data_IF_743623962834
#
_entry.id   IF_743623962834
#
_cell.length_a   1.000
_cell.length_b   1.000
_cell.length_c   1.000
_cell.angle_alpha   90.00
_cell.angle_beta   90.00
_cell.angle_gamma   90.00
#
_symmetry.space_group_name_H-M   'P 1'
#
loop_
_entity.id
_entity.type
_entity.pdbx_description
1 polymer ?
#
# COMPACT_ATOMS: atom_id res chain seq x y z
N UNK A 1 -8.97 10.35 2.19
CA UNK A 1 -7.55 9.30 1.01
C UNK A 1 -7.11 10.12 0.14
N UNK A 2 -7.84 10.40 -1.36
CA UNK A 2 -7.37 10.85 -2.65
C UNK A 2 -6.30 11.97 -2.30
N UNK A 3 -6.36 12.94 -2.03
CA UNK A 3 -5.80 14.23 -1.78
C UNK A 3 -4.39 14.09 -1.39
N UNK A 4 -4.22 12.97 -0.09
CA UNK A 4 -3.22 12.66 0.50
C UNK A 4 -2.33 11.25 0.13
N UNK A 5 -2.50 11.13 -0.65
CA UNK A 5 -2.33 10.07 -1.82
C UNK A 5 -1.51 10.81 -2.65
N UNK A 6 -2.32 12.06 -3.40
CA UNK A 6 -1.68 12.33 -4.28
C UNK A 6 -0.63 13.43 -3.91
N UNK A 7 -0.70 14.09 -2.49
CA UNK A 7 0.30 15.03 -2.08
C UNK A 7 1.75 14.03 -1.85
N UNK A 8 1.34 13.13 -2.13
CA UNK A 8 2.38 11.97 -1.35
C UNK A 8 3.82 11.26 -2.74
N UNK A 9 2.52 11.11 -4.14
CA UNK A 9 3.14 11.03 -4.96
C UNK A 9 3.57 12.12 -5.76
N UNK A 10 3.40 13.56 -5.56
CA UNK A 10 3.86 14.49 -5.84
C UNK A 10 5.53 14.51 -5.57
N UNK A 11 5.38 14.61 -4.32
CA UNK A 11 6.48 14.47 -3.56
C UNK A 11 7.67 13.17 -4.06
N UNK A 12 7.17 12.17 -4.18
CA UNK A 12 7.62 10.74 -4.39
C UNK A 12 8.51 10.94 -6.44
N UNK A 13 7.32 11.62 -6.75
CA UNK A 13 7.97 12.31 -8.13
C UNK A 13 8.94 13.28 -8.02
N UNK A 14 8.87 14.13 -7.00
CA UNK A 14 9.82 15.02 -7.21
C UNK A 14 11.25 15.21 -6.58
N UNK A 15 11.20 13.51 -5.84
CA UNK A 15 12.20 12.99 -5.19
C UNK A 15 12.72 12.58 -6.11
N UNK A 16 12.63 11.33 -7.41
CA UNK A 16 13.18 10.33 -8.15
C UNK A 16 13.83 11.69 -9.06
N UNK A 17 13.20 12.78 -9.91
CA UNK A 17 13.60 13.89 -10.64
C UNK A 17 15.04 14.14 -9.84
N UNK A 18 14.44 15.00 -8.68
CA UNK A 18 16.29 14.58 -7.51
C UNK A 18 17.07 14.17 -7.80
N UNK A 19 16.69 12.89 -7.24
CA UNK A 19 17.81 12.12 -7.42
C UNK A 19 18.50 11.49 -8.10
N UNK A 20 17.83 10.99 -9.95
CA UNK A 20 18.31 10.74 -10.92
C UNK A 20 17.36 11.20 -12.29
N UNK A 21 17.11 12.67 -12.16
CA UNK A 21 16.01 13.50 -13.25
C UNK A 21 15.37 12.25 -14.11
N UNK A 22 15.01 11.29 -13.26
CA UNK A 22 14.25 10.13 -13.46
C UNK A 22 12.61 10.06 -13.12
N UNK A 23 11.74 9.16 -13.65
CA UNK A 23 10.95 8.75 -13.10
C UNK A 23 10.80 7.92 -12.05
N UNK A 24 10.17 7.05 -11.52
CA UNK A 24 10.37 6.14 -10.84
C UNK A 24 10.28 4.61 -11.38
N UNK A 25 11.21 3.77 -11.70
CA UNK A 25 11.78 2.67 -12.27
C UNK A 25 11.56 1.49 -11.81
N UNK A 26 10.90 0.14 -11.77
CA UNK A 26 10.70 -0.97 -11.40
C UNK A 26 11.17 -1.71 -12.26
N UNK A 27 11.34 -3.16 -11.80
CA UNK A 27 11.31 -3.93 -13.15
C UNK A 27 9.78 -4.14 -13.54
N UNK A 28 10.17 -4.32 -15.39
CA UNK A 28 9.30 -4.79 -15.78
C UNK A 28 8.33 -6.49 -15.46
N UNK A 29 6.67 -5.66 -15.35
CA UNK A 29 6.00 -7.55 -15.00
C UNK A 29 4.77 -7.65 -15.91
N UNK A 30 4.82 -8.77 -16.67
CA UNK A 30 4.13 -9.07 -17.92
C UNK A 30 2.65 -9.18 -17.29
N UNK A 31 2.56 -9.46 -15.72
CA UNK A 31 1.04 -9.59 -15.29
C UNK A 31 0.26 -8.53 -15.07
N UNK A 32 1.32 -7.25 -15.24
CA UNK A 32 0.82 -5.48 -14.81
C UNK A 32 0.31 -5.10 -16.06
N UNK A 33 -0.94 -4.70 -15.79
CA UNK A 33 -1.22 -4.11 -17.11
C UNK A 33 -0.62 -2.60 -17.49
N UNK A 34 -0.02 -2.92 -18.85
CA UNK A 34 0.83 -1.84 -19.28
C UNK A 34 0.28 -0.12 -19.48
N UNK A 35 -0.78 -0.14 -18.82
CA UNK A 35 -0.85 0.86 -19.16
C UNK A 35 -0.50 2.01 -17.99
N UNK A 36 0.24 1.39 -17.28
CA UNK A 36 0.95 2.03 -15.82
C UNK A 36 1.98 2.93 -16.21
N UNK A 37 2.95 1.72 -16.91
CA UNK A 37 4.16 1.56 -17.09
C UNK A 37 4.54 3.03 -18.55
N UNK A 38 5.41 3.62 -18.49
CA UNK A 38 6.25 4.89 -19.67
C UNK A 38 6.82 4.66 -19.85
N UNK A 39 7.40 4.39 -21.41
CA UNK A 39 8.70 4.57 -22.04
C UNK A 39 8.72 3.16 -22.51
N UNK A 40 10.09 2.59 -22.70
CA UNK A 40 10.06 1.66 -22.51
C UNK A 40 11.47 0.52 -21.38
N UNK A 41 11.36 -0.11 -21.35
CA UNK A 41 12.47 -1.51 -20.37
C UNK A 41 13.73 -1.04 -21.34
N UNK A 42 14.73 -1.06 -20.04
CA UNK A 42 16.31 -1.07 -20.37
C UNK A 42 17.05 -1.43 -20.74
N UNK A 43 18.15 -1.77 -20.18
CA UNK A 43 18.88 -2.93 -20.42
C UNK A 43 18.65 -4.12 -19.12
N UNK A 44 18.43 -3.59 -18.26
CA UNK A 44 18.43 -4.32 -16.74
C UNK A 44 17.19 -4.86 -16.38
N UNK A 45 16.02 -4.46 -18.12
CA UNK A 45 14.78 -5.12 -17.19
C UNK A 45 13.86 -3.88 -16.67
N UNK A 46 14.49 -3.01 -16.30
CA UNK A 46 13.63 -1.45 -15.55
C UNK A 46 12.38 -1.04 -16.49
N UNK A 47 11.57 -0.96 -16.02
CA UNK A 47 11.15 0.20 -16.71
C UNK A 47 10.07 1.68 -15.62
N UNK A 48 10.05 2.63 -16.80
CA UNK A 48 9.61 3.71 -15.49
C UNK A 48 7.96 3.74 -15.40
N UNK A 49 7.14 4.14 -14.23
CA UNK A 49 5.98 4.32 -13.97
C UNK A 49 5.47 5.71 -13.42
N UNK A 50 4.40 5.74 -13.53
CA UNK A 50 3.69 7.04 -12.42
C UNK A 50 1.92 6.35 -12.10
N UNK A 51 2.21 7.05 -10.84
CA UNK A 51 0.62 6.59 -10.56
C UNK A 51 0.05 7.36 -11.25
N UNK A 52 -1.47 6.46 -11.26
CA UNK A 52 -2.78 7.03 -11.93
C UNK A 52 -3.76 7.04 -11.46
N UNK A 53 -4.61 8.28 -11.66
CA UNK A 53 -5.83 8.18 -10.51
C UNK A 53 -6.54 7.16 -11.04
N UNK A 54 -7.57 6.66 -10.43
CA UNK A 54 -8.51 5.87 -10.55
C UNK A 54 -9.93 5.93 -10.84
N UNK A 55 -10.23 5.64 -12.29
CA UNK A 55 -11.80 5.58 -12.86
C UNK A 55 -12.87 5.07 -12.36
N UNK A 56 -11.99 3.76 -11.70
CA UNK A 56 -13.10 2.34 -11.73
C UNK A 56 -12.36 2.45 -10.22
N UNK A 57 -13.73 2.06 -9.43
CA UNK A 57 -13.88 1.49 -7.87
C UNK A 57 -14.07 -0.22 -8.08
N UNK A 58 -13.21 -0.21 -7.18
CA UNK A 58 -13.31 -2.25 -6.29
C UNK A 58 -14.57 -2.07 -5.58
N UNK A 59 -15.47 -3.14 -6.03
CA UNK A 59 -15.98 -3.35 -4.57
C UNK A 59 -15.41 -4.51 -4.05
N UNK A 60 -16.00 -4.29 -2.79
CA UNK A 60 -15.38 -5.40 -1.69
C UNK A 60 -16.80 -5.92 -1.06
N UNK A 61 -18.24 -6.23 -1.95
CA UNK A 61 -19.23 -7.14 -1.06
C UNK A 61 -18.94 -8.48 -1.15
N UNK A 62 -18.05 -8.93 -2.13
CA UNK A 62 -17.73 -10.39 -1.65
C UNK A 62 -17.29 -10.61 -0.63
N UNK A 63 -16.03 -10.31 -0.41
CA UNK A 63 -15.56 -10.36 1.41
C UNK A 63 -15.82 -10.21 2.53
N UNK A 64 -17.20 -9.16 2.23
CA UNK A 64 -17.53 -8.82 3.13
C UNK A 64 -18.73 -9.49 3.44
N UNK A 65 -19.44 -10.06 2.37
CA UNK A 65 -20.45 -10.95 2.68
C UNK A 65 -19.78 -12.37 3.26
N UNK A 66 -18.68 -12.65 2.64
CA UNK A 66 -18.39 -14.02 2.97
C UNK A 66 -18.18 -13.90 4.33
N UNK A 67 -17.42 -13.24 5.16
CA UNK A 67 -16.69 -13.05 6.48
C UNK A 67 -17.52 -12.77 7.28
N UNK A 68 -18.89 -12.27 6.79
CA UNK A 68 -19.69 -10.78 7.94
C UNK A 68 -18.66 -10.01 7.98
N UNK A 69 -18.37 -9.47 7.43
CA UNK A 69 -17.41 -8.55 7.97
C UNK A 69 -17.56 -6.98 7.19
N UNK A 70 -17.28 -5.71 7.68
CA UNK A 70 -17.03 -4.80 7.20
C UNK A 70 -15.88 -4.28 6.78
N UNK A 71 -15.41 -3.90 5.37
CA UNK A 71 -13.85 -3.40 6.04
C UNK A 71 -14.10 -1.82 6.08
N UNK A 72 -12.57 -1.44 6.79
CA UNK A 72 -13.09 0.05 7.10
C UNK A 72 -12.94 0.97 6.39
N UNK A 73 -13.85 2.08 6.39
CA UNK A 73 -13.78 2.90 5.00
C UNK A 73 -12.49 3.52 4.14
N UNK A 74 -11.28 3.60 5.02
CA UNK A 74 -10.18 4.19 4.91
C UNK A 74 -9.36 3.25 3.77
N UNK A 75 -9.57 1.84 4.31
CA UNK A 75 -8.62 0.19 3.34
C UNK A 75 -9.44 0.71 1.78
N UNK A 76 -11.06 0.75 1.62
CA UNK A 76 -11.55 1.06 0.76
C UNK A 76 -11.30 2.15 -0.20
N UNK A 77 -11.53 3.37 0.34
CA UNK A 77 -10.39 4.22 -0.26
C UNK A 77 -8.92 4.62 -0.53
N UNK A 78 -8.45 3.96 -0.11
CA UNK A 78 -7.13 3.81 -0.82
C UNK A 78 -7.19 2.73 -1.66
N UNK A 79 -7.50 1.44 -1.42
CA UNK A 79 -7.82 1.06 -3.04
C UNK A 79 -8.32 1.31 -4.09
N UNK A 80 -9.48 2.62 -3.87
CA UNK A 80 -9.77 3.21 -5.01
C UNK A 80 -9.15 4.52 -5.59
N UNK A 81 -8.54 5.27 -4.48
CA UNK A 81 -7.87 6.33 -5.12
C UNK A 81 -7.07 6.19 -6.30
N UNK A 82 -5.60 5.62 -6.62
CA UNK A 82 -4.99 5.47 -7.50
C UNK A 82 -4.50 3.94 -7.22
N UNK A 83 -3.86 3.46 -9.10
CA UNK A 83 -3.14 3.38 -9.69
C UNK A 83 -2.01 2.96 -8.99
N UNK A 84 -0.64 2.16 -9.07
CA UNK A 84 0.62 2.36 -7.89
C UNK A 84 1.20 1.63 -8.18
N UNK A 85 2.79 1.29 -8.26
CA UNK A 85 3.27 0.04 -7.88
C UNK A 85 3.57 0.21 -6.55
N UNK A 86 3.96 1.50 -6.01
CA UNK A 86 5.31 1.09 -4.80
C UNK A 86 4.69 2.50 -4.21
N UNK A 87 4.68 2.16 -2.55
CA UNK A 87 3.71 3.54 -1.83
C UNK A 87 4.97 3.00 -0.41
N UNK A 88 6.43 3.78 -0.36
CA UNK A 88 6.92 3.65 0.64
C UNK A 88 7.73 4.74 1.79
N UNK A 89 8.13 4.54 2.63
CA UNK A 89 8.72 5.55 3.16
C UNK A 89 8.91 5.84 4.46
N UNK A 90 9.64 6.19 5.34
CA UNK A 90 10.05 6.07 7.01
C UNK A 90 8.87 6.87 7.88
N UNK A 91 8.50 6.50 8.86
CA UNK A 91 7.97 6.80 9.88
C UNK A 91 8.36 6.39 11.37
N UNK A 92 8.54 7.52 11.88
CA UNK A 92 9.94 7.56 13.22
C UNK A 92 10.83 6.33 12.91
N UNK A 93 10.98 5.27 13.08
CA UNK A 93 11.82 4.42 12.94
C UNK A 93 11.75 3.24 11.85
N UNK A 94 10.65 3.15 11.38
CA UNK A 94 10.00 1.95 10.75
C UNK A 94 10.22 2.60 9.17
N UNK A 95 10.67 1.74 8.16
CA UNK A 95 10.76 1.82 6.63
C UNK A 95 9.61 0.95 5.98
N UNK A 96 8.96 1.50 6.00
CA UNK A 96 7.35 1.31 5.34
C UNK A 96 6.85 0.71 4.13
N UNK A 97 6.85 -0.45 3.83
CA UNK A 97 5.97 -0.43 2.21
C UNK A 97 4.55 -0.98 2.54
N UNK A 98 3.33 0.25 1.84
CA UNK A 98 2.43 -0.35 1.75
C UNK A 98 2.07 -1.23 0.70
N UNK A 99 1.07 -1.87 0.67
CA UNK A 99 0.28 -3.00 -0.55
C UNK A 99 0.32 -1.88 -1.65
N UNK A 100 0.67 -2.22 -2.76
CA UNK A 100 0.47 -1.32 -3.93
C UNK A 100 -0.80 -1.94 -5.12
N UNK A 101 -1.73 -0.57 -5.27
CA UNK A 101 -2.54 -0.77 -5.90
C UNK A 101 -2.57 -1.32 -7.49
N UNK A 102 -1.88 -2.57 -7.93
CA UNK A 102 -1.68 -3.14 -9.04
C UNK A 102 -2.70 -3.24 -10.33
N UNK A 103 -2.78 -2.70 -11.07
CA UNK A 103 -3.83 -2.75 -12.29
C UNK A 103 -3.37 -4.27 -12.64
N UNK A 104 -4.67 -4.69 -13.02
CA UNK A 104 -4.66 -6.56 -14.05
C UNK A 104 -4.24 -7.53 -12.68
N UNK A 105 -4.03 -6.62 -11.28
CA UNK A 105 -3.92 -7.64 -9.93
C UNK A 105 -4.57 -7.69 -8.98
N UNK A 106 -4.61 -6.24 -8.42
CA UNK A 106 -5.76 -5.90 -6.99
C UNK A 106 -6.98 -6.02 -8.15
N UNK A 107 -8.55 -6.41 -7.08
CA UNK A 107 -8.04 -6.67 -6.02
C UNK A 107 -8.13 -7.72 -5.28
N UNK A 108 -7.78 -8.75 -6.54
CA UNK A 108 -8.09 -10.15 -5.70
C UNK A 108 -6.76 -10.83 -5.34
N UNK A 109 -5.59 -10.30 -5.36
CA UNK A 109 -4.32 -10.11 -4.60
C UNK A 109 -4.55 -9.65 -2.96
N UNK A 110 -4.84 -8.81 -3.11
CA UNK A 110 -5.13 -8.07 -1.93
C UNK A 110 -6.11 -9.21 -0.76
N UNK A 111 -7.59 -9.35 -1.37
CA UNK A 111 -8.39 -9.94 -0.65
C UNK A 111 -8.11 -11.47 -0.49
N UNK A 112 -7.03 -12.11 -1.27
CA UNK A 112 -6.58 -13.79 -0.98
C UNK A 112 -5.38 -13.30 0.34
N UNK A 113 -4.70 -11.75 0.61
CA UNK A 113 -3.96 -12.61 1.66
C UNK A 113 -4.51 -11.65 3.10
N UNK A 114 -5.89 -11.06 2.76
CA UNK A 114 -6.84 -10.83 4.10
C UNK A 114 -6.93 -12.26 4.95
N UNK A 115 -7.74 -12.98 3.79
CA UNK A 115 -8.30 -14.40 3.61
C UNK A 115 -7.39 -14.79 4.42
N UNK A 116 -5.74 -15.38 3.86
CA UNK A 116 -4.68 -16.00 4.39
C UNK A 116 -4.30 -15.48 5.98
N UNK A 117 -4.57 -14.02 6.06
CA UNK A 117 -3.73 -13.65 6.98
C UNK A 117 -5.35 -13.78 8.51
N UNK A 118 -6.56 -13.84 8.11
CA UNK A 118 -7.58 -14.27 8.67
C UNK A 118 -7.31 -15.34 9.49
N UNK A 119 -7.28 -16.11 8.66
CA UNK A 119 -7.21 -17.76 8.72
C UNK A 119 -6.34 -18.27 10.03
N UNK A 120 -4.93 -17.43 9.59
CA UNK A 120 -3.59 -17.68 10.34
C UNK A 120 -3.97 -17.30 12.25
N UNK A 121 -4.86 -16.23 11.88
CA UNK A 121 -5.10 -15.52 13.38
C UNK A 121 -5.97 -16.33 13.97
N UNK A 122 -7.14 -16.97 13.68
CA UNK A 122 -8.29 -17.40 13.90
C UNK A 122 -9.65 -16.52 14.24
N UNK A 123 -9.36 -14.89 13.76
CA UNK A 123 -10.28 -14.29 14.04
C UNK A 123 -11.04 -13.83 12.70
N UNK A 124 -11.80 -12.96 12.83
CA UNK A 124 -12.84 -12.35 11.51
C UNK A 124 -11.96 -10.85 11.58
N UNK A 125 -11.36 -10.91 10.28
CA UNK A 125 -10.87 -9.52 10.11
C UNK A 125 -10.62 -8.51 11.19
N UNK A 126 -10.22 -8.83 12.44
CA UNK A 126 -10.11 -7.71 13.76
C UNK A 126 -8.75 -6.70 13.22
N UNK A 127 -7.90 -7.47 12.40
CA UNK A 127 -6.48 -6.49 11.70
C UNK A 127 -6.46 -6.98 10.10
N UNK A 128 -6.23 -5.45 9.56
CA UNK A 128 -6.03 -5.97 7.67
C UNK A 128 -4.65 -5.59 8.03
N UNK A 129 -4.42 -6.57 7.21
CA UNK A 129 -2.55 -6.16 6.73
C UNK A 129 -3.18 -4.52 5.53
N UNK A 130 -1.57 -3.79 5.54
CA UNK A 130 -2.03 -3.47 4.57
C UNK A 130 -1.09 -2.74 4.42
N UNK A 131 0.28 -3.51 4.59
CA UNK A 131 2.08 -3.54 3.91
C UNK A 131 2.66 -4.19 5.21
N UNK A 132 4.22 -3.87 4.82
CA UNK A 132 5.21 -4.50 5.27
C UNK A 132 6.15 -3.90 5.94
N UNK A 133 7.21 -3.57 7.21
CA UNK A 133 8.03 -2.42 7.60
C UNK A 133 9.23 -3.62 6.62
N UNK A 134 10.42 -2.79 6.30
CA UNK A 134 11.66 -3.67 5.22
C UNK A 134 12.43 -4.90 6.21
N UNK A 135 12.17 -4.88 7.38
CA UNK A 135 12.65 -6.66 8.10
C UNK A 135 11.46 -7.45 8.41
N UNK A 136 10.21 -7.59 7.39
CA UNK A 136 9.66 -8.53 7.85
C UNK A 136 7.90 -8.17 8.22
N UNK A 137 8.07 -7.16 9.01
CA UNK A 137 7.19 -6.80 10.50
C UNK A 137 6.17 -6.61 9.31
N UNK A 138 4.74 -6.86 9.89
CA UNK A 138 3.46 -6.12 8.83
C UNK A 138 3.01 -5.38 9.74
N UNK A 139 2.40 -4.61 8.48
CA UNK A 139 1.75 -3.15 8.89
C UNK A 139 0.07 -3.76 8.75
N UNK A 140 -0.31 -3.37 9.88
CA UNK A 140 -1.90 -3.43 10.00
C UNK A 140 -2.73 -2.78 10.69
N UNK A 141 -4.13 -2.58 9.79
CA UNK A 141 -4.88 -1.52 10.48
C UNK A 141 -5.84 -2.22 11.26
N UNK A 142 -6.28 -2.13 12.22
CA UNK A 142 -7.40 -2.02 13.23
C UNK A 142 -8.66 -1.78 12.66
N UNK A 143 -8.85 -2.82 11.97
CA UNK A 143 -10.95 -2.79 11.48
C UNK A 143 -11.95 -1.94 11.89
N UNK A 144 -11.89 -1.70 12.92
CA UNK A 144 -12.72 -1.07 13.88
C UNK A 144 -12.42 0.26 13.93
N UNK A 145 -11.03 0.40 14.38
CA UNK A 145 -10.90 1.88 15.26
C UNK A 145 -9.97 2.41 13.89
N UNK A 146 -9.20 2.21 12.94
CA UNK A 146 -8.75 2.41 12.09
C UNK A 146 -7.21 2.95 12.05
N UNK A 147 -6.89 2.66 13.23
CA UNK A 147 -5.44 3.08 13.64
C UNK A 147 -4.60 1.64 13.07
N UNK A 148 -3.41 2.42 12.80
CA UNK A 148 -2.38 1.46 12.28
C UNK A 148 -1.27 1.17 13.48
N UNK A 149 -0.95 -0.27 13.00
CA UNK A 149 0.18 -1.22 14.18
C UNK A 149 1.19 -1.49 13.45
N UNK A 150 1.97 -1.84 13.94
CA UNK A 150 3.54 -2.47 13.15
C UNK A 150 3.21 -4.29 14.13
N UNK A 151 2.91 -5.17 13.38
CA UNK A 151 2.71 -6.54 13.90
C UNK A 151 4.49 -6.80 14.29
N UNK A 152 4.31 -7.59 15.90
CA UNK A 152 5.83 -8.24 15.90
C UNK A 152 5.60 -9.22 15.99
N UNK A 153 4.89 -10.92 14.97
CA UNK A 153 5.49 -11.81 15.04
C UNK A 153 5.93 -13.02 16.23
N UNK A 154 6.88 -12.36 16.61
CA UNK A 154 7.95 -12.92 17.27
C UNK A 154 7.99 -12.76 18.78
N UNK A 155 7.10 -11.73 19.42
CA UNK A 155 6.81 -11.24 20.61
C UNK A 155 5.06 -11.53 20.71
N UNK A 156 4.41 -11.44 19.23
CA UNK A 156 3.04 -11.31 19.56
C UNK A 156 2.49 -9.73 19.90
N UNK A 157 2.82 -9.32 19.70
CA UNK A 157 2.76 -7.55 20.17
C UNK A 157 2.33 -6.47 19.00
N UNK A 158 1.70 -5.99 18.99
CA UNK A 158 1.21 -4.65 18.00
C UNK A 158 1.48 -3.45 18.54
N UNK A 159 2.57 -2.69 18.26
CA UNK A 159 2.79 -1.29 17.95
C UNK A 159 2.18 -0.24 17.73
N UNK A 160 1.47 0.35 18.13
CA UNK A 160 0.87 1.23 17.10
C UNK A 160 1.37 2.39 16.59
N UNK A 161 1.49 3.06 15.07
CA UNK A 161 2.49 3.68 15.00
C UNK A 161 2.11 5.17 14.36
N UNK A 162 0.80 4.92 13.97
CA UNK A 162 -0.55 6.39 14.25
C UNK A 162 -2.02 6.32 14.05
N UNK A 163 -2.60 6.86 14.07
CA UNK A 163 -4.42 6.87 14.40
C UNK A 163 -4.92 6.69 13.55
N UNK A 164 -4.72 6.96 11.66
CA UNK A 164 -5.47 6.19 10.39
C UNK A 164 -4.11 5.95 9.31
N UNK A 165 -4.52 5.49 8.16
CA UNK A 165 -3.92 5.32 7.56
C UNK A 165 -3.72 6.64 6.30
N UNK A 166 -4.49 7.76 6.62
CA UNK A 166 -4.31 8.77 6.26
C UNK A 166 -2.87 9.65 6.45
N UNK A 167 -3.14 9.61 8.01
CA UNK A 167 -2.01 9.59 9.24
C UNK A 167 -0.96 9.38 8.73
N UNK A 168 -1.01 8.00 8.43
CA UNK A 168 0.36 7.36 8.07
C UNK A 168 1.24 7.77 6.80
N UNK A 169 0.55 8.21 5.66
CA UNK A 169 0.60 8.59 3.99
C UNK A 169 1.01 10.02 4.10
N UNK A 170 0.32 10.33 5.10
CA UNK A 170 0.83 12.39 5.67
C UNK A 170 2.09 12.32 6.14
N UNK A 171 2.87 11.06 6.93
CA UNK A 171 3.68 11.67 7.98
C UNK A 171 5.02 10.34 7.31
N UNK A 172 4.56 9.69 6.05
CA UNK A 172 5.63 9.02 5.13
C UNK A 172 6.57 9.98 4.54
N UNK A 173 7.65 10.05 5.39
CA UNK A 173 8.96 10.91 4.80
C UNK A 173 10.10 9.45 4.01
N UNK A 174 10.83 10.51 3.02
CA UNK A 174 11.71 10.30 2.08
C UNK A 174 13.21 10.12 3.04
N UNK A 175 14.01 9.01 3.05
CA UNK A 175 15.24 9.16 3.78
C UNK A 175 16.01 10.11 4.10
N UNK A 176 16.12 10.74 3.28
CA UNK A 176 17.03 12.34 3.47
C UNK A 176 16.15 13.62 3.62
N UNK A 177 14.83 13.19 4.77
CA UNK A 177 14.17 14.41 4.91
C UNK A 177 14.39 14.33 6.80
N UNK A 178 15.64 14.84 6.69
CA UNK A 178 15.57 14.85 8.50
C UNK A 178 14.94 16.41 8.92
#
# INVERSE_FOLDING_TARGET
MKEVIKDYFEKFLDKWMEYNNSLPQIAWNEDVDGFIYTGKEDEYGYISWKPIEKGVEFDFDEIESQYNVQLHDSVKQYFNSYWFLELTGWISSYNINLHPVIPGVEPDYFISFVKDYAESKGDICKYIPIGYEANGMLIVLDNNTGEIFVEDFELNEYKQITNSLENLILQLKFKDEE
#
